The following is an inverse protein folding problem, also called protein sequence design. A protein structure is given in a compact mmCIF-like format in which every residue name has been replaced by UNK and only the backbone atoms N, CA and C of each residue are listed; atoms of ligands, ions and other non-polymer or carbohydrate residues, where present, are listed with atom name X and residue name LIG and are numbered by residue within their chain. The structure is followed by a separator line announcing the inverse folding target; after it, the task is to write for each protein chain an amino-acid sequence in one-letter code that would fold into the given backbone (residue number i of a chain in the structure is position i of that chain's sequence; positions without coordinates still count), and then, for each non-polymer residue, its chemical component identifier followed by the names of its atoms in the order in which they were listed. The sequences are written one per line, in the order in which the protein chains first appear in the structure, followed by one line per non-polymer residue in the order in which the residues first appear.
data_IF_127057174438
#
_entry.id   IF_127057174438
#
_cell.length_a   1.000
_cell.length_b   1.000
_cell.length_c   1.000
_cell.angle_alpha   90.00
_cell.angle_beta   90.00
_cell.angle_gamma   90.00
#
_symmetry.space_group_name_H-M   'P 1'
#
loop_
_entity.id
_entity.type
_entity.pdbx_description
1 polymer ?
#
# COMPACT_ATOMS: atom_id res chain seq x y z
N UNK A 1 -20.80 -17.14 -0.02
CA UNK A 1 -19.07 -17.23 0.19
C UNK A 1 -19.22 -15.88 1.20
N UNK A 2 -18.06 -15.95 2.35
CA UNK A 2 -17.24 -14.95 2.20
C UNK A 2 -16.63 -13.91 1.89
N UNK A 3 -16.71 -12.78 1.62
CA UNK A 3 -15.90 -11.75 0.63
C UNK A 3 -14.70 -11.60 1.37
N UNK A 4 -13.90 -11.58 0.73
CA UNK A 4 -12.25 -11.76 1.22
C UNK A 4 -11.92 -10.34 0.52
N UNK A 5 -10.63 -9.52 1.45
CA UNK A 5 -10.05 -8.39 1.17
C UNK A 5 -8.70 -8.21 1.22
N UNK A 6 -7.53 -7.32 0.49
CA UNK A 6 -6.18 -7.39 1.21
C UNK A 6 -6.67 -5.40 1.04
N UNK A 7 -6.04 -4.90 1.90
CA UNK A 7 -6.42 -3.88 2.53
C UNK A 7 -4.82 -3.22 2.38
N UNK A 8 -4.03 -2.50 1.68
CA UNK A 8 -2.70 -1.95 1.89
C UNK A 8 -2.42 -0.86 1.74
N UNK A 9 -1.72 -0.29 3.11
CA UNK A 9 -1.12 0.93 3.46
C UNK A 9 -1.68 1.42 4.60
N UNK A 10 -2.36 2.11 4.82
CA UNK A 10 -3.28 2.51 5.64
C UNK A 10 -1.60 3.06 7.21
N UNK A 11 -0.56 2.93 6.90
CA UNK A 11 0.24 2.80 8.13
C UNK A 11 1.02 3.63 7.92
N UNK A 12 1.90 4.48 8.87
CA UNK A 12 2.99 5.76 8.32
C UNK A 12 3.52 5.07 9.82
N UNK A 13 5.30 5.78 9.70
CA UNK A 13 6.11 6.18 10.75
C UNK A 13 6.57 7.56 10.47
N UNK A 14 6.25 8.16 12.04
CA UNK A 14 6.89 9.87 11.87
C UNK A 14 8.05 9.71 12.49
N UNK A 15 8.73 10.05 12.28
CA UNK A 15 10.65 10.67 12.89
C UNK A 15 10.40 12.06 13.24
N UNK A 16 10.09 12.74 14.10
CA UNK A 16 10.13 13.61 14.81
C UNK A 16 11.67 14.62 15.56
N UNK A 17 12.34 15.45 15.00
CA UNK A 17 13.36 16.38 15.60
C UNK A 17 12.36 16.95 16.79
N UNK A 18 13.13 17.23 17.51
CA UNK A 18 12.27 18.23 18.58
C UNK A 18 13.53 19.49 18.86
N UNK A 19 13.82 20.30 18.23
CA UNK A 19 14.05 21.70 18.52
C UNK A 19 13.76 22.05 20.04
N UNK A 20 14.79 22.55 21.21
CA UNK A 20 14.40 23.09 22.52
C UNK A 20 15.64 24.40 22.88
N UNK A 21 15.66 25.14 22.60
CA UNK A 21 16.81 26.12 23.27
C UNK A 21 17.76 25.80 22.29
N UNK A 22 19.17 24.96 22.92
CA UNK A 22 19.98 24.81 22.29
C UNK A 22 20.33 23.10 22.40
N UNK A 23 19.16 22.26 22.92
CA UNK A 23 19.34 20.89 22.94
C UNK A 23 18.19 20.77 21.77
N UNK A 24 18.81 19.28 21.21
CA UNK A 24 17.56 18.62 20.45
C UNK A 24 17.98 17.20 21.21
N UNK A 25 16.35 16.40 20.47
CA UNK A 25 16.10 14.97 20.90
C UNK A 25 15.33 14.43 19.84
N UNK A 26 14.89 13.35 19.45
CA UNK A 26 13.87 12.98 18.66
C UNK A 26 12.75 11.88 18.89
N UNK A 27 11.81 11.35 18.37
CA UNK A 27 10.80 10.61 18.78
C UNK A 27 10.63 9.70 17.10
N UNK A 28 10.18 8.62 17.54
CA UNK A 28 9.88 7.90 16.50
C UNK A 28 8.41 7.05 16.54
N UNK A 29 7.63 7.28 15.77
CA UNK A 29 6.13 6.65 16.32
C UNK A 29 5.79 5.75 15.08
N UNK A 30 4.91 4.75 15.07
CA UNK A 30 4.39 4.07 14.30
C UNK A 30 2.18 4.06 14.57
N UNK A 31 2.03 4.69 13.61
CA UNK A 31 0.47 4.71 13.46
C UNK A 31 -0.32 3.87 12.40
N UNK A 32 -1.68 3.77 12.36
CA UNK A 32 -2.27 2.86 11.15
C UNK A 32 -3.47 3.49 11.56
N UNK A 33 -4.15 4.20 10.32
CA UNK A 33 -5.48 5.05 10.11
C UNK A 33 -6.46 3.64 9.94
N UNK A 34 -6.87 2.57 9.46
CA UNK A 34 -7.35 1.54 8.72
C UNK A 34 -8.40 1.46 9.69
N UNK A 35 -8.09 1.01 10.64
CA UNK A 35 -9.07 0.45 11.77
C UNK A 35 -10.42 0.76 11.71
N UNK A 36 -11.30 1.73 11.33
CA UNK A 36 -12.54 2.17 11.09
C UNK A 36 -13.03 1.25 10.01
N UNK A 37 -12.30 1.62 9.54
CA UNK A 37 -12.80 0.40 7.77
C UNK A 37 -12.68 -0.83 8.75
N UNK A 38 -11.56 -1.60 8.60
CA UNK A 38 -11.36 -2.47 9.17
C UNK A 38 -12.11 -3.43 10.04
N UNK A 39 -12.59 -2.60 11.03
CA UNK A 39 -13.92 -2.74 11.90
C UNK A 39 -15.23 -2.73 11.25
N UNK A 40 -15.51 -1.85 10.52
CA UNK A 40 -16.92 -1.77 9.79
C UNK A 40 -17.12 -2.72 8.57
N UNK A 41 -15.59 -3.70 8.05
CA UNK A 41 -15.65 -4.63 6.90
C UNK A 41 -16.10 -5.67 7.52
N UNK A 42 -15.34 -5.77 8.37
CA UNK A 42 -15.65 -7.27 9.38
C UNK A 42 -17.17 -7.15 10.35
N UNK A 43 -17.69 -6.26 10.54
CA UNK A 43 -18.91 -6.12 10.77
C UNK A 43 -20.08 -6.33 9.84
N UNK A 44 -19.50 -6.20 8.62
CA UNK A 44 -19.89 -6.60 7.65
C UNK A 44 -19.86 -8.03 7.01
N UNK A 45 -19.13 -8.69 7.55
CA UNK A 45 -19.01 -10.16 7.09
C UNK A 45 -17.87 -10.57 6.14
N UNK A 46 -16.88 -9.29 6.13
CA UNK A 46 -15.61 -9.52 4.89
C UNK A 46 -15.05 -9.31 5.98
N UNK A 47 -13.89 -10.42 5.53
CA UNK A 47 -12.65 -10.86 5.93
C UNK A 47 -11.76 -9.75 5.01
N UNK A 48 -11.18 -9.34 6.40
CA UNK A 48 -9.84 -8.32 5.90
C UNK A 48 -8.44 -8.88 6.19
N UNK A 49 -7.62 -9.03 5.10
CA UNK A 49 -6.38 -9.05 5.83
C UNK A 49 -5.51 -7.37 5.34
N UNK A 50 -4.94 -7.45 6.52
CA UNK A 50 -4.41 -6.01 6.43
C UNK A 50 -2.88 -6.02 5.85
N UNK A 51 -2.47 -5.42 5.47
CA UNK A 51 -0.80 -5.22 5.16
C UNK A 51 -0.54 -3.67 5.02
N UNK A 52 0.34 -3.18 6.78
CA UNK A 52 0.82 -2.03 6.43
C UNK A 52 1.77 -1.35 5.64
N UNK A 53 1.80 -0.34 5.04
CA UNK A 53 2.33 0.10 3.65
C UNK A 53 4.12 0.09 3.85
N UNK A 54 4.50 -0.40 5.22
CA UNK A 54 6.12 -0.65 5.67
C UNK A 54 6.16 -2.33 4.52
N UNK A 55 5.05 -3.17 4.73
CA UNK A 55 4.86 -4.57 4.15
C UNK A 55 5.08 -4.68 2.81
N UNK A 56 3.84 -3.49 2.46
CA UNK A 56 3.71 -3.31 0.50
C UNK A 56 4.93 -3.47 0.09
N UNK A 57 5.93 -3.12 0.46
CA UNK A 57 7.10 -3.55 -0.64
C UNK A 57 7.67 -4.90 -1.08
N UNK A 58 8.12 -6.00 0.08
CA UNK A 58 8.03 -6.99 0.44
C UNK A 58 6.78 -7.62 -0.27
N UNK A 59 6.12 -7.51 0.75
CA UNK A 59 4.95 -8.69 0.72
C UNK A 59 3.98 -9.08 0.31
N UNK A 60 3.29 -7.80 -0.78
CA UNK A 60 2.97 -7.52 -1.58
C UNK A 60 2.32 -8.43 -2.73
N UNK A 61 1.35 -9.37 -3.18
CA UNK A 61 1.61 -10.18 -4.36
C UNK A 61 2.48 -9.92 -5.22
N UNK A 62 3.06 -10.86 -5.79
CA UNK A 62 3.97 -10.85 -7.12
C UNK A 62 3.77 -11.61 -7.96
N UNK A 63 2.14 -12.18 -7.73
CA UNK A 63 1.82 -12.46 -9.10
C UNK A 63 -0.01 -12.90 -9.31
N UNK A 64 -0.61 -13.49 -10.50
CA UNK A 64 -1.52 -13.32 -10.29
C UNK A 64 -2.61 -14.21 -9.54
N UNK A 65 -1.79 -15.64 -8.96
CA UNK A 65 -2.68 -16.59 -7.99
C UNK A 65 -2.72 -16.07 -7.35
N UNK A 66 -1.66 -15.18 -5.87
CA UNK A 66 -2.04 -14.65 -5.35
C UNK A 66 -2.23 -13.55 -5.26
N UNK A 67 -3.25 -12.94 -6.08
CA UNK A 67 -4.04 -11.85 -6.65
C UNK A 67 -5.52 -12.32 -6.51
N UNK A 68 -5.59 -13.39 -7.62
CA UNK A 68 -6.84 -13.72 -7.50
C UNK A 68 -7.45 -14.68 -6.62
N UNK A 69 -6.68 -14.85 -5.45
CA UNK A 69 -7.14 -15.21 -4.06
C UNK A 69 -8.11 -14.28 -2.65
N UNK A 70 -8.35 -13.01 -3.86
CA UNK A 70 -9.20 -11.74 -3.35
C UNK A 70 -10.00 -11.35 -3.89
N UNK A 71 -11.48 -11.20 -3.60
CA UNK A 71 -12.41 -10.56 -4.10
C UNK A 71 -12.11 -9.08 -4.51
N UNK A 72 -11.44 -8.27 -3.53
CA UNK A 72 -10.95 -6.81 -4.39
C UNK A 72 -9.63 -6.41 -3.30
N UNK A 73 -9.36 -5.60 -3.49
CA UNK A 73 -7.80 -4.99 -3.12
C UNK A 73 -7.81 -3.63 -2.95
N UNK A 74 -8.02 -3.15 -1.79
CA UNK A 74 -8.11 -1.91 -1.22
C UNK A 74 -6.47 -1.07 -1.24
N UNK A 75 -6.09 0.05 -1.83
CA UNK A 75 -4.76 0.68 -2.07
C UNK A 75 -5.81 1.74 -1.45
N UNK A 76 -5.01 2.61 0.24
CA UNK A 76 -5.33 3.63 1.02
C UNK A 76 -4.14 4.08 1.28
N UNK A 77 -3.84 5.38 1.27
CA UNK A 77 -2.59 6.29 1.49
C UNK A 77 -0.94 5.84 1.08
N UNK A 78 -0.88 4.95 -0.13
CA UNK A 78 0.14 4.59 -0.64
C UNK A 78 0.73 4.58 -1.74
N UNK A 79 1.57 4.96 -1.70
CA UNK A 79 2.40 5.55 -3.08
C UNK A 79 2.71 4.24 -4.08
N UNK A 80 2.54 4.55 -5.32
CA UNK A 80 3.00 3.49 -6.19
C UNK A 80 4.35 2.98 -6.17
N UNK A 81 5.49 3.87 -5.77
CA UNK A 81 6.99 3.29 -5.48
C UNK A 81 6.72 2.19 -4.47
N UNK A 82 5.82 2.28 -3.30
CA UNK A 82 5.77 0.76 -2.60
C UNK A 82 5.53 -0.63 -3.85
N UNK A 83 4.84 -0.66 -4.80
CA UNK A 83 4.43 -1.69 -5.57
C UNK A 83 5.26 -1.66 -6.67
N UNK A 84 6.01 -0.91 -6.56
CA UNK A 84 7.14 -0.72 -8.47
C UNK A 84 8.40 -1.11 -7.19
N UNK A 85 8.95 -0.23 -6.40
CA UNK A 85 10.04 -0.80 -5.95
C UNK A 85 10.29 -1.81 -4.93
N UNK A 86 10.13 -2.73 -5.27
CA UNK A 86 10.67 -4.24 -4.45
C UNK A 86 11.29 -4.23 -3.98
N UNK A 87 12.01 -4.69 -2.38
CA UNK A 87 13.33 -4.79 -2.20
C UNK A 87 14.79 -4.81 -2.67
N UNK A 88 14.65 -6.48 -3.76
CA UNK A 88 15.44 -6.90 -4.18
C UNK A 88 15.73 -5.95 -5.96
N UNK A 89 15.02 -5.11 -6.32
CA UNK A 89 14.97 -4.77 -7.16
C UNK A 89 15.55 -3.41 -6.31
N UNK A 90 15.54 -2.54 -5.73
CA UNK A 90 15.91 -1.57 -5.22
C UNK A 90 17.47 -1.87 -4.31
N UNK A 91 17.73 -2.67 -3.97
CA UNK A 91 19.13 -2.87 -3.22
C UNK A 91 19.69 -3.97 -3.96
N UNK A 92 19.37 -4.72 -4.67
CA UNK A 92 20.19 -6.09 -5.43
C UNK A 92 20.28 -5.73 -6.97
N UNK A 93 19.75 -4.48 -7.67
CA UNK A 93 19.26 -4.66 -9.09
C UNK A 93 18.63 -6.06 -9.76
N UNK A 94 17.85 -6.58 -9.07
CA UNK A 94 17.18 -8.17 -9.80
C UNK A 94 15.74 -7.35 -10.04
N UNK A 95 15.23 -8.04 -11.17
CA UNK A 95 14.62 -8.10 -12.32
C UNK A 95 13.21 -8.60 -11.11
N UNK A 96 12.41 -7.85 -11.24
CA UNK A 96 11.10 -8.83 -10.13
C UNK A 96 9.78 -8.11 -11.40
N UNK A 97 8.47 -8.91 -11.02
CA UNK A 97 7.13 -8.92 -11.02
C UNK A 97 7.05 -6.74 -11.43
N UNK A 98 6.31 -6.61 -12.23
CA UNK A 98 5.67 -5.20 -12.11
C UNK A 98 4.22 -5.35 -11.53
N UNK A 99 3.81 -4.84 -10.48
CA UNK A 99 2.94 -5.16 -9.47
C UNK A 99 1.40 -4.37 -9.67
N UNK A 100 2.24 -3.38 -10.45
CA UNK A 100 1.40 -2.37 -11.37
C UNK A 100 0.23 -3.02 -12.80
N UNK A 101 1.00 -3.76 -13.58
CA UNK A 101 0.85 -4.22 -14.63
C UNK A 101 0.15 -5.83 -13.99
N UNK A 102 0.09 -6.12 -12.83
CA UNK A 102 -0.44 -7.54 -12.42
C UNK A 102 -1.39 -6.81 -12.01
N UNK A 103 -1.65 -5.83 -11.16
CA UNK A 103 -3.14 -5.59 -10.54
C UNK A 103 -3.93 -4.92 -11.59
N UNK A 104 -3.64 -4.37 -12.82
CA UNK A 104 -4.21 -4.00 -14.31
C UNK A 104 -5.00 -5.41 -15.15
N UNK A 105 -3.93 -6.49 -14.35
CA UNK A 105 -4.54 -7.49 -14.94
C UNK A 105 -5.69 -8.44 -14.43
N UNK A 106 -5.49 -8.38 -13.03
CA UNK A 106 -6.76 -8.56 -11.64
C UNK A 106 -7.84 -7.99 -12.31
N UNK A 107 -7.76 -6.77 -12.75
CA UNK A 107 -9.04 -5.88 -12.77
C UNK A 107 -9.84 -6.17 -14.12
N UNK A 108 -8.54 -6.50 -15.34
CA UNK A 108 -9.12 -7.02 -16.47
C UNK A 108 -9.86 -8.40 -16.65
N UNK A 109 -9.51 -9.26 -15.61
CA UNK A 109 -10.27 -10.40 -15.49
C UNK A 109 -11.00 -10.59 -14.48
N UNK A 110 -12.30 -9.33 -13.89
CA UNK A 110 -12.63 -8.87 -13.04
C UNK A 110 -12.70 -8.82 -11.39
N UNK A 111 -11.46 -8.61 -11.05
CA UNK A 111 -11.23 -8.51 -9.70
C UNK A 111 -11.46 -7.49 -9.15
N UNK A 112 -11.82 -6.95 -7.83
CA UNK A 112 -11.84 -5.29 -7.69
C UNK A 112 -10.71 -4.82 -6.95
N UNK A 113 -10.92 -3.45 -7.63
CA UNK A 113 -9.82 -2.86 -7.32
C UNK A 113 -10.34 -0.99 -6.79
N UNK A 114 -9.64 -0.77 -5.53
CA UNK A 114 -10.29 0.23 -4.94
C UNK A 114 -9.16 1.14 -4.69
N UNK A 115 -9.42 2.10 -4.77
CA UNK A 115 -8.03 3.23 -4.57
C UNK A 115 -8.78 4.07 -3.85
N UNK A 116 -8.59 4.90 -2.40
CA UNK A 116 -8.49 5.52 -1.22
C UNK A 116 -8.05 6.81 -1.23
N UNK A 117 -8.68 7.92 -1.15
CA UNK A 117 -7.77 9.21 -1.19
C UNK A 117 -7.01 9.12 0.39
N UNK A 118 -5.89 9.55 -0.20
CA UNK A 118 -4.73 9.90 0.93
C UNK A 118 -3.75 10.79 0.75
N UNK A 119 -2.69 11.41 1.68
CA UNK A 119 -1.53 12.03 0.65
C UNK A 119 -1.03 11.25 -0.08
N UNK A 120 -0.84 9.99 0.40
CA UNK A 120 0.30 8.80 -0.51
C UNK A 120 -0.63 8.47 -1.92
N UNK A 121 -1.85 9.28 -1.96
CA UNK A 121 -3.07 8.18 -3.23
C UNK A 121 -2.67 9.27 -4.14
N UNK A 122 -2.92 8.53 -5.91
CA UNK A 122 -3.21 9.47 -7.01
C UNK A 122 -2.19 10.07 -7.43
N UNK A 123 -2.08 11.25 -7.27
CA UNK A 123 -0.79 12.35 -7.48
C UNK A 123 -0.36 12.46 -6.12
N UNK A 124 -1.37 12.88 -5.00
CA UNK A 124 -0.94 13.12 -3.50
C UNK A 124 -0.02 13.89 -3.04
N UNK A 125 -0.06 14.29 -2.15
CA UNK A 125 0.81 15.48 -1.66
C UNK A 125 2.22 16.21 -2.63
N UNK A 126 2.46 17.37 -3.29
CA UNK A 126 3.27 17.68 -3.98
C UNK A 126 3.74 16.20 -4.90
N UNK A 127 2.74 15.59 -5.64
CA UNK A 127 3.06 14.74 -6.71
C UNK A 127 3.62 13.46 -5.64
N UNK A 128 3.65 13.21 -4.42
CA UNK A 128 4.52 11.99 -3.95
C UNK A 128 3.87 10.99 -4.26
N UNK A 129 2.53 10.75 -4.59
CA UNK A 129 1.94 8.89 -4.90
C UNK A 129 2.75 8.48 -6.53
N UNK A 130 2.64 9.44 -7.15
CA UNK A 130 2.92 9.13 -8.76
C UNK A 130 2.32 7.95 -9.44
N UNK A 131 0.57 7.67 -8.94
CA UNK A 131 0.25 7.17 -9.61
C UNK A 131 -0.69 7.51 -11.36
N UNK A 132 -0.04 7.03 -12.14
CA UNK A 132 -0.14 7.24 -13.63
C UNK A 132 0.92 7.85 -13.94
N UNK A 133 2.23 8.49 -13.35
CA UNK A 133 3.01 8.90 -13.82
C UNK A 133 4.83 8.14 -13.19
N UNK A 134 4.83 6.82 -12.73
CA UNK A 134 5.54 6.15 -12.97
C UNK A 134 5.45 5.18 -14.54
N UNK A 135 6.60 5.98 -14.94
CA UNK A 135 7.06 5.33 -16.24
C UNK A 135 7.52 3.63 -16.07
N UNK A 136 6.64 2.53 -16.31
CA UNK A 136 7.47 1.51 -16.76
C UNK A 136 8.52 1.85 -17.99
N UNK A 137 9.75 1.65 -18.45
CA UNK A 137 10.76 1.72 -19.45
C UNK A 137 11.31 0.32 -20.12
#
# INVERSE_FOLDING_TARGET
MTLKVLLAGESWIIHSIHMKGFDEFTTTEYGEGGRWLIDGLKAHGIAVDFMPGHLVPSDFPTDLEALDAYDAILLSDIGSNSLYLHPATFADSKKTPDRLQLLRQYVEKGGGLIMIGGYLSFSGINGAAKAGSTSAT
#
